data_IF_589767914611
#
_entry.id   IF_589767914611
#
_cell.length_a   1.000
_cell.length_b   1.000
_cell.length_c   1.000
_cell.angle_alpha   90.00
_cell.angle_beta   90.00
_cell.angle_gamma   90.00
#
_symmetry.space_group_name_H-M   'P 1'
#
loop_
_entity.id
_entity.type
_entity.pdbx_description
1 polymer ?
#
# COMPACT_ATOMS: atom_id res chain seq x y z
N UNK A 1 4.92 -30.01 29.67
CA UNK A 1 4.90 -28.88 30.47
C UNK A 1 5.50 -28.53 31.57
N UNK A 2 6.27 -27.17 31.28
CA UNK A 2 6.46 -26.75 32.92
C UNK A 2 5.62 -25.84 33.03
N UNK A 3 5.03 -25.42 34.61
CA UNK A 3 3.97 -24.59 34.47
C UNK A 3 4.90 -22.75 34.58
N UNK A 4 5.78 -22.75 34.51
CA UNK A 4 6.64 -21.66 33.89
C UNK A 4 6.52 -21.31 32.91
N UNK A 5 6.69 -22.11 31.71
CA UNK A 5 6.49 -22.01 30.34
C UNK A 5 5.29 -22.08 30.20
N UNK A 6 4.22 -22.79 30.72
CA UNK A 6 2.95 -21.90 30.53
C UNK A 6 2.58 -20.80 31.16
N UNK A 7 3.07 -20.42 31.96
CA UNK A 7 2.83 -18.64 32.21
C UNK A 7 3.55 -17.93 31.64
N UNK A 8 4.69 -18.25 31.31
CA UNK A 8 5.09 -17.14 29.78
C UNK A 8 4.28 -17.38 28.36
N UNK A 9 3.60 -18.30 27.84
CA UNK A 9 2.68 -18.14 26.94
C UNK A 9 1.70 -17.94 27.02
N UNK A 10 1.16 -17.66 28.41
CA UNK A 10 -0.53 -17.32 28.96
C UNK A 10 -0.22 -15.61 29.03
N UNK A 11 1.45 -14.88 29.52
CA UNK A 11 1.79 -13.91 29.46
C UNK A 11 1.74 -12.68 28.23
N UNK A 12 2.26 -14.62 26.80
CA UNK A 12 2.43 -13.54 25.79
C UNK A 12 1.05 -13.18 24.85
N UNK A 13 0.24 -14.58 25.17
CA UNK A 13 -1.22 -14.34 24.63
C UNK A 13 -1.94 -13.13 24.89
N UNK A 14 -2.19 -12.78 26.20
CA UNK A 14 -3.09 -12.18 26.96
C UNK A 14 -1.92 -10.86 27.09
N UNK A 15 -1.25 -10.79 26.29
CA UNK A 15 -0.65 -9.42 26.04
C UNK A 15 -0.15 -8.78 27.50
N UNK A 16 0.09 -9.37 28.28
CA UNK A 16 0.22 -9.14 29.75
C UNK A 16 1.95 -8.04 29.80
N UNK A 17 2.13 -7.67 30.89
CA UNK A 17 3.23 -7.70 31.47
C UNK A 17 3.85 -8.42 31.76
N UNK A 18 5.95 -8.67 31.38
CA UNK A 18 6.30 -10.54 32.01
C UNK A 18 6.34 -9.79 33.46
N UNK A 19 5.96 -11.35 34.19
CA UNK A 19 5.46 -11.44 35.43
C UNK A 19 7.10 -10.99 35.79
N UNK A 20 7.09 -10.30 37.59
CA UNK A 20 8.12 -10.18 37.77
C UNK A 20 8.45 -11.00 39.14
N UNK A 21 9.63 -11.96 39.30
CA UNK A 21 10.27 -13.25 39.40
C UNK A 21 11.36 -12.93 40.47
N UNK A 22 10.83 -12.66 42.13
CA UNK A 22 11.84 -12.80 42.93
C UNK A 22 11.69 -14.00 43.74
N UNK A 23 13.23 -14.26 43.98
CA UNK A 23 13.30 -15.42 45.05
C UNK A 23 14.51 -15.17 46.38
N UNK A 24 14.34 -15.64 47.57
CA UNK A 24 14.98 -15.65 48.25
C UNK A 24 15.19 -17.24 49.26
N UNK A 25 16.02 -17.27 49.43
CA UNK A 25 16.75 -18.81 50.09
C UNK A 25 16.56 -18.07 52.19
N UNK A 26 15.58 -18.53 52.50
CA UNK A 26 15.58 -18.19 54.23
C UNK A 26 16.23 -19.06 54.73
N UNK A 27 16.62 -18.88 55.90
CA UNK A 27 17.18 -19.41 57.50
C UNK A 27 17.27 -20.53 57.57
N UNK A 28 15.85 -20.94 57.22
CA UNK A 28 15.16 -22.21 57.49
C UNK A 28 15.39 -23.15 56.36
N UNK A 29 16.81 -23.20 55.51
CA UNK A 29 16.90 -23.62 54.09
C UNK A 29 15.59 -24.02 53.52
N UNK A 30 14.74 -22.92 53.43
CA UNK A 30 13.49 -23.01 52.74
C UNK A 30 13.56 -21.71 51.14
N UNK A 31 13.18 -22.16 50.49
CA UNK A 31 13.55 -21.46 49.19
C UNK A 31 11.77 -20.90 49.47
N UNK A 32 12.08 -19.11 49.19
CA UNK A 32 11.07 -18.78 48.73
C UNK A 32 11.03 -17.82 47.85
N UNK A 33 9.94 -18.23 46.83
CA UNK A 33 9.71 -17.51 45.95
C UNK A 33 8.39 -16.47 45.10
N UNK A 34 8.22 -15.22 44.76
CA UNK A 34 7.17 -14.43 44.64
C UNK A 34 7.47 -14.11 43.15
N UNK A 35 5.84 -14.27 42.82
CA UNK A 35 5.55 -14.04 41.52
C UNK A 35 4.46 -13.05 41.44
N UNK A 36 4.70 -11.95 41.05
CA UNK A 36 4.49 -10.60 40.89
C UNK A 36 3.33 -10.47 39.36
N UNK A 37 2.08 -10.49 39.13
CA UNK A 37 1.22 -11.00 37.88
C UNK A 37 0.74 -9.29 37.69
N UNK A 38 0.80 -8.30 36.61
CA UNK A 38 -0.19 -7.28 36.79
C UNK A 38 -0.98 -8.04 36.05
N UNK A 39 -2.21 -7.89 36.21
CA UNK A 39 -3.40 -8.27 35.84
C UNK A 39 -4.42 -7.04 35.44
N UNK A 40 -3.45 -5.88 35.25
CA UNK A 40 -4.31 -4.41 35.12
C UNK A 40 -5.30 -4.62 33.20
N UNK A 41 -6.39 -4.17 33.26
CA UNK A 41 -7.10 -3.80 32.19
C UNK A 41 -7.89 -4.77 31.29
N UNK A 42 -8.66 -6.00 32.08
CA UNK A 42 -9.67 -6.51 31.67
C UNK A 42 -10.88 -6.43 31.84
N UNK A 43 -11.50 -5.47 32.10
CA UNK A 43 -12.39 -4.46 32.43
C UNK A 43 -14.02 -5.46 32.70
N UNK A 44 -14.48 -6.61 32.36
CA UNK A 44 -15.58 -6.78 33.13
C UNK A 44 -15.73 -7.92 33.89
N UNK A 45 -14.77 -8.20 34.79
CA UNK A 45 -14.38 -9.40 35.49
C UNK A 45 -14.35 -8.33 37.24
N UNK A 46 -14.20 -6.93 36.94
CA UNK A 46 -13.65 -6.35 38.52
C UNK A 46 -12.23 -6.21 39.44
N UNK A 47 -11.14 -7.09 38.24
CA UNK A 47 -9.69 -7.22 39.07
C UNK A 47 -9.12 -6.08 38.51
N UNK A 48 -8.32 -5.54 39.81
CA UNK A 48 -8.23 -4.51 39.84
C UNK A 48 -6.38 -4.57 40.23
N UNK A 49 -5.36 -3.90 39.95
CA UNK A 49 -3.52 -4.27 40.61
C UNK A 49 -2.89 -5.62 40.25
N UNK A 50 -1.41 -4.97 40.37
CA UNK A 50 -0.52 -6.28 40.86
C UNK A 50 -1.07 -7.31 41.30
N UNK A 51 -1.23 -8.72 41.57
CA UNK A 51 -1.01 -9.77 42.95
C UNK A 51 0.13 -10.95 42.74
N UNK A 52 0.46 -10.97 43.97
CA UNK A 52 1.57 -11.80 44.37
C UNK A 52 1.20 -12.91 44.61
N UNK A 53 2.11 -14.40 43.94
CA UNK A 53 1.98 -15.33 44.06
C UNK A 53 3.13 -16.34 44.58
N UNK A 54 2.87 -16.60 45.84
CA UNK A 54 4.18 -17.16 46.71
C UNK A 54 4.31 -18.95 46.50
N UNK A 55 5.10 -19.13 46.47
CA UNK A 55 5.48 -20.62 46.51
C UNK A 55 6.59 -21.06 47.36
N UNK A 56 6.46 -22.34 47.84
CA UNK A 56 8.10 -22.08 48.78
C UNK A 56 8.18 -23.88 48.69
N UNK A 57 9.34 -24.08 49.03
CA UNK A 57 9.89 -25.35 48.86
C UNK A 57 11.35 -25.62 49.57
N UNK A 58 11.50 -26.54 50.41
CA UNK A 58 12.87 -26.84 51.19
C UNK A 58 14.29 -27.74 50.12
N UNK A 59 13.95 -28.21 48.86
CA UNK A 59 14.28 -28.64 48.11
C UNK A 59 15.50 -27.94 46.47
N UNK A 60 14.72 -26.85 46.56
CA UNK A 60 15.03 -25.51 45.29
C UNK A 60 14.60 -24.42 45.27
N UNK A 61 15.03 -23.11 45.04
CA UNK A 61 14.29 -22.26 44.30
C UNK A 61 13.78 -22.48 42.88
N UNK A 62 14.05 -23.57 42.05
CA UNK A 62 13.12 -23.71 40.91
C UNK A 62 12.14 -24.26 41.23
N UNK A 63 12.21 -25.20 41.93
CA UNK A 63 10.62 -26.00 42.87
C UNK A 63 9.74 -24.94 43.54
N UNK A 64 10.05 -23.61 44.12
CA UNK A 64 9.28 -22.95 44.73
C UNK A 64 8.98 -21.94 43.45
N UNK A 65 9.65 -21.75 42.39
CA UNK A 65 9.24 -20.99 41.62
C UNK A 65 7.99 -21.56 40.76
N UNK A 66 8.58 -22.63 40.70
CA UNK A 66 7.54 -23.96 39.64
C UNK A 66 5.93 -23.68 40.76
N UNK A 67 6.07 -23.56 42.04
CA UNK A 67 4.48 -23.61 42.80
C UNK A 67 3.98 -22.52 42.24
N UNK A 68 4.56 -21.23 42.53
CA UNK A 68 4.36 -20.14 42.39
C UNK A 68 3.61 -19.81 41.44
N UNK A 69 4.55 -20.43 40.24
CA UNK A 69 3.81 -19.99 38.82
C UNK A 69 2.93 -20.72 38.91
N UNK A 70 2.24 -21.92 39.55
CA UNK A 70 1.50 -23.25 39.06
C UNK A 70 0.07 -22.54 39.88
N UNK A 71 0.43 -21.45 41.01
CA UNK A 71 -0.60 -20.70 42.00
C UNK A 71 -1.39 -19.83 40.62
N UNK A 72 -0.25 -18.99 39.90
CA UNK A 72 -0.72 -17.79 39.44
C UNK A 72 -1.88 -18.63 38.06
N UNK A 73 -1.31 -19.78 36.87
CA UNK A 73 -1.63 -20.23 35.99
C UNK A 73 -3.45 -20.88 36.74
N UNK A 74 -3.28 -21.63 38.17
CA UNK A 74 -4.27 -22.03 38.20
C UNK A 74 -5.69 -21.14 38.76
N UNK A 75 -5.06 -20.16 39.26
CA UNK A 75 -6.02 -18.32 39.40
C UNK A 75 -6.55 -18.07 38.05
N UNK A 76 -5.84 -18.23 36.99
CA UNK A 76 -6.37 -17.40 35.98
C UNK A 76 -6.92 -18.69 35.05
N UNK A 77 -7.09 -19.65 35.40
CA UNK A 77 -8.22 -20.86 34.70
C UNK A 77 -9.11 -21.04 35.58
N UNK A 78 -9.38 -20.29 37.26
CA UNK A 78 -10.94 -20.37 37.73
C UNK A 78 -11.04 -19.69 37.37
N UNK A 79 -10.42 -18.17 36.90
CA UNK A 79 -11.05 -16.68 36.60
C UNK A 79 -11.44 -16.75 34.99
N UNK A 80 -11.91 -18.40 34.33
CA UNK A 80 -12.00 -18.44 32.79
C UNK A 80 -11.29 -17.67 31.77
N UNK A 81 -10.04 -17.23 32.41
CA UNK A 81 -9.24 -16.35 31.63
C UNK A 81 -8.03 -17.16 30.62
N UNK A 82 -8.14 -18.62 31.17
CA UNK A 82 -7.46 -19.40 30.80
C UNK A 82 -8.09 -20.80 30.50
N UNK A 83 -7.79 -21.89 29.53
CA UNK A 83 -8.05 -23.09 29.89
C UNK A 83 -6.65 -24.08 29.40
N UNK A 84 -6.18 -24.35 30.84
CA UNK A 84 -4.82 -25.43 30.96
C UNK A 84 -4.86 -26.36 29.61
N UNK A 85 -5.84 -26.80 29.45
CA UNK A 85 -5.94 -27.55 28.62
C UNK A 85 -5.74 -27.25 26.55
N UNK A 86 -5.85 -25.83 26.45
CA UNK A 86 -5.14 -25.21 25.43
C UNK A 86 -3.77 -25.32 25.37
N UNK A 87 -3.00 -25.44 26.15
CA UNK A 87 -1.51 -25.79 26.62
C UNK A 87 -1.16 -27.28 26.34
N UNK A 88 -2.43 -28.21 26.01
CA UNK A 88 -1.57 -29.28 25.68
C UNK A 88 -0.91 -29.49 24.36
N UNK A 89 -0.16 -30.65 24.02
CA UNK A 89 1.25 -30.41 23.08
C UNK A 89 0.56 -30.90 21.82
N UNK A 90 -0.37 -31.45 21.59
CA UNK A 90 -1.65 -31.66 20.83
C UNK A 90 -2.18 -30.31 20.09
N UNK A 91 -2.59 -29.37 20.89
CA UNK A 91 -3.16 -28.03 20.59
C UNK A 91 -1.72 -27.00 20.37
N UNK A 92 -0.81 -27.18 21.17
CA UNK A 92 0.45 -26.62 20.41
C UNK A 92 0.86 -26.85 18.56
N UNK A 93 0.82 -27.82 18.72
CA UNK A 93 0.94 -28.92 16.95
C UNK A 93 0.05 -28.21 16.35
N UNK A 94 -1.50 -28.16 16.39
CA UNK A 94 -2.43 -27.59 15.77
C UNK A 94 -2.27 -26.16 15.29
N UNK A 95 -1.93 -25.27 16.21
CA UNK A 95 -1.66 -23.66 16.44
C UNK A 95 -0.35 -23.60 15.37
N UNK A 96 0.97 -24.31 15.98
CA UNK A 96 1.97 -24.05 14.60
C UNK A 96 1.53 -24.39 13.39
N UNK A 97 0.84 -25.40 13.24
CA UNK A 97 0.57 -25.75 11.59
C UNK A 97 -0.63 -24.27 11.40
N UNK A 98 -1.47 -24.30 12.25
CA UNK A 98 -2.22 -22.77 11.90
C UNK A 98 -1.52 -21.77 11.54
N UNK A 99 -0.20 -21.72 12.50
CA UNK A 99 0.37 -20.05 11.92
C UNK A 99 1.58 -20.79 10.92
N UNK A 100 1.75 -21.61 10.42
CA UNK A 100 2.81 -21.71 9.28
C UNK A 100 1.35 -21.58 8.00
N UNK A 101 0.19 -22.19 8.07
CA UNK A 101 -0.71 -21.97 7.04
C UNK A 101 -1.12 -20.56 7.08
N UNK A 102 -1.13 -19.57 7.84
CA UNK A 102 -1.20 -18.20 7.67
C UNK A 102 0.18 -17.58 7.52
N UNK A 103 1.14 -17.89 7.82
CA UNK A 103 2.72 -17.24 7.29
C UNK A 103 2.84 -17.58 5.56
N UNK A 104 2.13 -18.67 5.31
CA UNK A 104 1.94 -18.86 3.61
C UNK A 104 1.20 -18.20 3.35
N UNK A 105 0.51 -18.22 3.69
CA UNK A 105 -1.24 -16.84 2.95
C UNK A 105 -0.24 -15.39 2.89
N UNK A 106 0.18 -15.06 4.14
CA UNK A 106 0.85 -14.01 4.25
C UNK A 106 1.67 -13.60 3.07
N UNK A 107 2.54 -14.57 3.07
CA UNK A 107 3.79 -14.28 2.18
C UNK A 107 3.06 -14.63 0.12
N UNK A 108 1.96 -15.23 0.04
CA UNK A 108 1.32 -15.43 -1.32
C UNK A 108 0.90 -13.83 -1.66
N UNK A 109 -0.02 -13.20 -0.56
CA UNK A 109 -0.40 -11.91 -0.40
C UNK A 109 0.34 -10.93 -0.49
N UNK A 110 1.82 -11.00 -0.05
CA UNK A 110 2.97 -10.05 -0.74
C UNK A 110 3.44 -10.09 -1.96
N UNK A 111 3.83 -11.37 -2.16
CA UNK A 111 4.16 -11.65 -3.28
C UNK A 111 3.14 -11.33 -4.54
N UNK A 112 1.53 -11.32 -4.41
CA UNK A 112 0.73 -10.84 -5.06
C UNK A 112 0.69 -9.03 -5.26
N UNK A 113 0.95 -8.31 -4.30
CA UNK A 113 1.21 -6.81 -4.32
C UNK A 113 2.30 -6.41 -4.81
N UNK A 114 3.30 -7.36 -5.06
CA UNK A 114 4.61 -7.06 -5.25
C UNK A 114 4.42 -6.52 -7.06
N UNK A 115 3.70 -7.79 -6.99
CA UNK A 115 3.74 -8.14 -8.75
C UNK A 115 2.78 -6.82 -9.48
N UNK A 116 1.19 -6.45 -8.40
CA UNK A 116 0.68 -5.29 -9.22
C UNK A 116 1.38 -3.88 -8.72
N UNK A 117 2.04 -4.10 -7.92
CA UNK A 117 2.95 -2.33 -7.94
C UNK A 117 3.67 -2.43 -8.98
N UNK A 118 4.42 -3.77 -9.50
CA UNK A 118 5.28 -3.57 -11.28
C UNK A 118 4.73 -2.95 -12.31
N UNK A 119 3.06 -4.19 -12.43
CA UNK A 119 2.19 -3.89 -12.99
C UNK A 119 2.11 -1.73 -13.27
N UNK A 120 1.59 -1.81 -12.27
CA UNK A 120 0.99 -0.41 -11.81
C UNK A 120 1.92 0.15 -12.25
N UNK A 121 3.41 0.54 -12.17
CA UNK A 121 4.38 0.79 -12.01
C UNK A 121 4.61 1.18 -14.07
N UNK A 122 4.74 -0.15 -14.63
CA UNK A 122 4.76 -0.23 -16.02
C UNK A 122 3.31 0.55 -16.73
N UNK A 123 2.52 0.60 -16.21
CA UNK A 123 1.28 1.14 -16.40
C UNK A 123 1.49 2.57 -16.26
N UNK A 124 1.64 3.40 -15.57
CA UNK A 124 2.44 4.69 -15.20
C UNK A 124 3.09 4.87 -16.47
N UNK A 125 4.06 4.29 -17.01
CA UNK A 125 5.21 4.65 -17.42
C UNK A 125 4.85 4.82 -19.26
N UNK A 126 3.54 3.58 -19.38
CA UNK A 126 3.08 3.30 -20.89
C UNK A 126 1.79 4.78 -20.57
N UNK A 127 1.40 5.05 -19.78
CA UNK A 127 0.81 6.33 -19.69
C UNK A 127 1.25 7.78 -20.30
N UNK A 128 2.81 7.37 -19.40
CA UNK A 128 3.48 9.06 -19.67
C UNK A 128 4.38 9.12 -20.68
N UNK A 129 3.96 8.08 -21.71
CA UNK A 129 4.61 7.96 -22.99
C UNK A 129 3.51 8.36 -24.05
N UNK A 130 2.55 8.06 -23.66
CA UNK A 130 1.64 8.47 -24.65
C UNK A 130 0.60 9.67 -24.40
N UNK A 131 0.80 10.38 -23.47
CA UNK A 131 0.41 11.44 -23.75
C UNK A 131 2.01 12.42 -24.31
N UNK A 132 2.93 11.92 -24.13
CA UNK A 132 4.10 12.85 -24.71
C UNK A 132 4.15 12.82 -26.17
N UNK A 133 3.73 11.48 -27.03
CA UNK A 133 3.05 10.92 -28.44
C UNK A 133 1.79 11.67 -28.43
N UNK A 134 0.99 11.79 -28.11
CA UNK A 134 -0.23 12.33 -28.46
C UNK A 134 0.09 14.52 -28.46
N UNK A 135 1.00 14.84 -27.63
CA UNK A 135 1.22 16.00 -27.36
C UNK A 135 2.08 16.49 -28.87
N UNK A 136 2.87 15.63 -29.58
CA UNK A 136 3.56 15.45 -30.63
C UNK A 136 2.75 15.62 -31.61
N UNK A 137 1.83 14.74 -31.77
CA UNK A 137 0.38 14.31 -33.00
C UNK A 137 -0.19 15.95 -32.83
N UNK A 138 -0.81 16.15 -31.53
CA UNK A 138 -1.18 17.89 -32.09
C UNK A 138 -0.22 18.59 -32.32
N UNK A 139 0.91 19.05 -32.13
CA UNK A 139 1.55 20.01 -32.80
C UNK A 139 2.05 19.40 -34.33
N UNK A 140 1.69 18.51 -34.42
CA UNK A 140 1.75 17.97 -36.39
C UNK A 140 0.70 18.52 -36.56
N UNK A 141 -0.61 18.21 -35.93
CA UNK A 141 -1.63 18.67 -36.45
C UNK A 141 -2.32 20.26 -36.76
N UNK A 142 -1.33 20.38 -35.89
CA UNK A 142 -1.27 22.09 -35.42
C UNK A 142 -0.53 22.84 -36.75
N UNK A 143 0.65 22.42 -37.18
CA UNK A 143 1.21 22.67 -38.33
C UNK A 143 0.68 22.30 -39.58
N UNK A 144 0.15 20.89 -39.58
CA UNK A 144 -0.53 21.17 -40.96
C UNK A 144 -1.62 22.02 -40.93
N UNK A 145 -2.36 22.03 -40.29
CA UNK A 145 -3.39 23.38 -40.08
C UNK A 145 -3.48 24.57 -40.92
N UNK A 146 -1.89 24.62 -40.15
CA UNK A 146 -1.33 26.13 -40.66
C UNK A 146 -0.88 26.03 -42.24
N UNK A 147 -0.17 24.80 -42.32
CA UNK A 147 0.17 24.51 -43.80
C UNK A 147 -1.21 24.97 -44.75
N UNK A 148 -2.08 24.27 -44.66
CA UNK A 148 -3.30 24.45 -45.32
C UNK A 148 -3.85 25.74 -45.68
N UNK A 149 -4.31 26.20 -44.19
CA UNK A 149 -4.72 27.74 -44.64
C UNK A 149 -3.59 28.49 -45.72
N UNK A 150 -2.50 28.46 -45.08
CA UNK A 150 -1.49 28.92 -46.06
C UNK A 150 -1.97 28.75 -47.48
N UNK A 151 -1.86 27.78 -47.92
CA UNK A 151 -2.34 27.40 -49.44
C UNK A 151 -3.65 27.55 -49.98
N UNK A 152 -4.33 27.35 -49.23
CA UNK A 152 -5.82 28.07 -49.55
C UNK A 152 -5.82 29.52 -49.57
N UNK A 153 -5.01 30.49 -48.78
CA UNK A 153 -4.72 31.68 -49.54
C UNK A 153 -4.31 31.87 -50.89
N UNK A 154 -3.07 31.10 -51.06
CA UNK A 154 -2.25 31.45 -52.36
C UNK A 154 -2.84 30.89 -53.57
N UNK A 155 -4.04 30.30 -52.90
CA UNK A 155 -4.84 29.55 -54.44
C UNK A 155 -5.77 30.81 -54.65
N UNK A 156 -6.56 31.20 -53.89
CA UNK A 156 -7.20 32.39 -53.79
C UNK A 156 -6.50 33.09 -54.68
N UNK A 157 -5.58 34.16 -54.20
CA UNK A 157 -4.61 35.06 -54.61
C UNK A 157 -4.31 34.80 -56.20
N UNK A 158 -3.69 33.58 -56.56
CA UNK A 158 -3.93 33.19 -57.86
C UNK A 158 -4.57 33.40 -58.83
N UNK A 159 -6.28 33.05 -58.30
CA UNK A 159 -7.54 32.77 -58.61
C UNK A 159 -7.70 34.33 -59.17
N UNK A 160 -7.64 35.30 -57.88
CA UNK A 160 -7.49 36.86 -58.25
C UNK A 160 -6.78 37.34 -59.34
N UNK A 161 -5.28 37.04 -59.55
CA UNK A 161 -4.26 37.51 -60.48
C UNK A 161 -4.81 36.78 -62.11
N UNK A 162 -5.28 35.85 -62.12
CA UNK A 162 -6.03 35.18 -63.26
C UNK A 162 -7.17 35.96 -63.92
N UNK A 163 -8.15 36.35 -62.62
CA UNK A 163 -8.57 37.13 -63.60
C UNK A 163 -8.51 38.58 -64.18
N UNK A 164 -7.40 39.32 -63.74
CA UNK A 164 -6.86 40.77 -63.58
C UNK A 164 -6.65 40.52 -65.16
N UNK A 165 -5.60 39.25 -64.85
CA UNK A 165 -4.93 39.00 -66.13
C UNK A 165 -5.65 38.98 -67.93
N UNK A 166 -6.80 38.51 -67.25
CA UNK A 166 -7.67 37.89 -68.38
C UNK A 166 -8.75 39.35 -68.56
N UNK A 167 -9.13 40.47 -67.92
CA UNK A 167 -9.53 41.65 -68.07
C UNK A 167 -8.36 42.49 -69.06
N UNK A 168 -7.11 42.62 -68.20
CA UNK A 168 -6.47 43.15 -68.79
C UNK A 168 -6.28 42.64 -70.42
N UNK A 169 -6.09 41.45 -70.80
CA UNK A 169 -6.01 41.00 -72.03
C UNK A 169 -7.36 41.33 -72.76
N UNK A 170 -8.56 41.38 -72.46
CA UNK A 170 -9.79 42.04 -73.11
C UNK A 170 -9.68 43.58 -73.13
N UNK A 171 -9.19 44.33 -72.65
CA UNK A 171 -8.86 45.70 -72.95
C UNK A 171 -7.89 46.30 -73.77
N UNK A 172 -6.37 45.19 -73.88
CA UNK A 172 -5.49 45.37 -75.05
C UNK A 172 -6.21 45.10 -76.39
N UNK A 173 -6.86 44.04 -75.85
CA UNK A 173 -7.50 43.61 -77.51
C UNK A 173 -8.56 44.72 -78.07
N UNK A 174 -9.45 45.15 -77.17
CA UNK A 174 -10.40 46.66 -77.39
C UNK A 174 -9.58 47.25 -77.90
N UNK A 175 -7.98 48.38 -77.44
CA UNK A 175 -7.66 49.36 -77.65
C UNK A 175 -6.57 48.79 -78.86
N UNK A 176 -6.02 47.76 -79.03
CA UNK A 176 -5.65 47.51 -80.41
C UNK A 176 -6.93 47.41 -81.77
N UNK A 177 -8.10 47.25 -81.51
CA UNK A 177 -9.12 47.05 -82.30
C UNK A 177 -9.40 48.93 -82.33
N UNK A 178 -9.48 49.67 -81.72
CA UNK A 178 -9.61 51.16 -81.66
C UNK A 178 -8.08 51.59 -82.28
N UNK A 179 -6.96 51.51 -82.15
CA UNK A 179 -5.83 51.18 -82.88
C UNK A 179 -5.48 51.28 -84.37
N UNK A 180 -6.59 50.04 -84.85
CA UNK A 180 -6.60 49.23 -86.08
C UNK A 180 -7.70 50.00 -86.77
N UNK A 181 -8.98 51.02 -85.91
CA UNK A 181 -9.64 51.12 -86.87
C UNK A 181 -9.15 53.04 -87.12
N UNK A 182 -8.96 52.93 -88.77
CA UNK A 182 -8.96 54.23 -89.82
C UNK A 182 -9.19 55.59 -88.63
N UNK A 183 -8.43 56.12 -88.87
CA UNK A 183 -8.82 57.88 -88.36
C UNK A 183 -9.93 58.74 -89.11
N UNK A 184 -11.17 58.14 -89.46
CA UNK A 184 -12.23 59.30 -90.48
C UNK A 184 -12.52 60.46 -89.27
N UNK A 185 -11.82 61.61 -90.10
CA UNK A 185 -11.80 62.91 -89.85
C UNK A 185 -10.82 63.45 -89.07
N UNK A 186 -10.28 64.18 -89.48
CA UNK A 186 -10.93 65.47 -90.77
C UNK A 186 -9.83 66.27 -91.53
N UNK A 187 -9.84 66.71 -92.48
CA UNK A 187 -9.55 67.26 -93.47
C UNK A 187 -9.12 68.96 -92.72
#
# INVERSE_FOLDING_TARGET
>A
MSYVKILSQVVDQLGLKPPEIAYEKRTNRTFHAVIEVHLASWTSRGFRGSREFTGTSTISARKAIRKAARGVVQRLERSGLVQINDFNGQDLKLWKKRVMEIAKICKKVAEERDELEREFTFLQNNCARLLIENGKMEEKIARLKKKLSGAEATEEENGNLMAENNELKAEIRDLKKQLSEPQNGGL
#
